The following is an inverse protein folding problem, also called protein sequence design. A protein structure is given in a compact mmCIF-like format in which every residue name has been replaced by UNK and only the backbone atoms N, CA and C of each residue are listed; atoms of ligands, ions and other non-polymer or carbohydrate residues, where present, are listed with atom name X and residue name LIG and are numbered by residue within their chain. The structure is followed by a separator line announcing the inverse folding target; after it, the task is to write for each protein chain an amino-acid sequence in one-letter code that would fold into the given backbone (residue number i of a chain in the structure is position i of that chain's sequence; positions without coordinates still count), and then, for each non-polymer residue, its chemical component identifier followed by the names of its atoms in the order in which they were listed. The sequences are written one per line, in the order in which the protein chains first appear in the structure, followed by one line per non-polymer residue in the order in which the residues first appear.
data_IF_944103357341
#
_entry.id   IF_944103357341
#
_cell.length_a   1.000
_cell.length_b   1.000
_cell.length_c   1.000
_cell.angle_alpha   90.00
_cell.angle_beta   90.00
_cell.angle_gamma   90.00
#
_symmetry.space_group_name_H-M   'P 1'
#
loop_
_entity.id
_entity.type
_entity.pdbx_description
1 polymer ?
#
# COMPACT_ATOMS: atom_id res chain seq x y z
N UNK A 1 5.98 -21.31 23.03
CA UNK A 1 6.67 -20.29 22.74
C UNK A 1 6.02 -19.74 21.42
N UNK A 2 5.47 -18.84 21.76
CA UNK A 2 4.05 -18.15 20.86
C UNK A 2 4.99 -17.33 19.65
N UNK A 3 5.27 -18.11 18.43
CA UNK A 3 5.95 -17.33 17.43
C UNK A 3 5.21 -15.88 17.56
N UNK A 4 6.26 -14.40 17.68
CA UNK A 4 5.91 -13.04 17.20
C UNK A 4 5.31 -13.56 15.88
N UNK A 5 4.19 -12.46 16.46
CA UNK A 5 3.42 -11.73 14.79
C UNK A 5 4.61 -11.30 14.08
N UNK A 6 4.46 -11.49 12.94
CA UNK A 6 5.45 -11.43 11.61
C UNK A 6 4.22 -10.68 10.83
N UNK A 7 5.18 -9.93 9.84
CA UNK A 7 5.02 -9.44 8.77
C UNK A 7 6.10 -9.99 7.12
N UNK A 8 6.08 -10.88 6.70
CA UNK A 8 6.86 -11.16 5.84
C UNK A 8 6.65 -11.12 4.46
N UNK A 9 7.31 -11.48 3.77
CA UNK A 9 7.25 -11.56 1.53
C UNK A 9 8.50 -12.49 1.66
N UNK A 10 7.04 -13.76 0.96
CA UNK A 10 7.99 -14.80 0.96
C UNK A 10 7.71 -14.54 -1.10
N UNK A 11 8.49 -14.61 -1.68
CA UNK A 11 8.75 -14.55 -3.54
C UNK A 11 8.04 -12.61 -3.14
N UNK A 12 6.61 -13.60 -4.07
CA UNK A 12 5.63 -12.14 -4.20
C UNK A 12 4.63 -12.06 -3.12
N UNK A 13 4.67 -12.84 -2.40
CA UNK A 13 3.24 -12.74 -1.47
C UNK A 13 3.74 -12.34 -0.40
N UNK A 14 3.10 -11.26 0.20
CA UNK A 14 3.24 -11.12 1.57
C UNK A 14 2.19 -11.15 2.47
N UNK A 15 2.58 -11.94 3.56
CA UNK A 15 1.90 -12.56 4.42
C UNK A 15 1.97 -11.63 6.23
N UNK A 16 0.63 -10.99 6.61
CA UNK A 16 0.39 -10.56 7.71
C UNK A 16 -0.28 -11.14 8.91
N UNK A 17 -0.12 -11.87 9.81
CA UNK A 17 -1.02 -12.36 10.79
C UNK A 17 -1.38 -11.08 11.93
N UNK A 18 -1.01 -9.80 11.74
CA UNK A 18 -1.09 -9.26 12.67
C UNK A 18 -2.45 -8.09 12.30
N UNK A 19 -2.67 -6.80 12.77
CA UNK A 19 -3.69 -6.25 12.36
C UNK A 19 -3.42 -5.59 11.00
N UNK A 20 -3.88 -5.08 10.02
CA UNK A 20 -5.15 -6.58 9.73
C UNK A 20 -4.34 -7.72 9.37
N UNK A 21 -4.79 -9.04 9.67
CA UNK A 21 -4.19 -10.01 9.37
C UNK A 21 -4.92 -10.57 7.72
N UNK A 22 -3.85 -10.06 6.75
CA UNK A 22 -3.53 -10.22 5.54
C UNK A 22 -3.00 -11.01 4.65
N UNK A 23 -3.58 -11.50 3.51
CA UNK A 23 -2.06 -12.21 2.45
C UNK A 23 -2.54 -11.22 1.07
N UNK A 24 -1.67 -10.86 0.83
CA UNK A 24 -1.21 -9.74 -0.33
C UNK A 24 -0.49 -10.25 -1.31
N UNK A 25 -0.53 -10.61 -2.48
CA UNK A 25 -0.09 -11.62 -3.85
C UNK A 25 -0.02 -10.42 -5.18
N UNK A 26 1.26 -10.12 -4.58
CA UNK A 26 1.80 -9.24 -6.33
C UNK A 26 1.89 -9.98 -7.34
N UNK A 27 1.22 -9.64 -8.85
CA UNK A 27 1.81 -10.19 -9.80
C UNK A 27 2.75 -10.43 -10.36
N UNK A 28 3.00 -11.14 -11.27
CA UNK A 28 3.68 -11.32 -11.87
C UNK A 28 4.78 -10.13 -12.62
N UNK A 29 6.01 -10.50 -12.16
CA UNK A 29 6.96 -9.00 -12.84
C UNK A 29 7.14 -8.08 -11.79
N UNK A 30 6.33 -8.14 -10.62
CA UNK A 30 7.14 -7.10 -9.14
C UNK A 30 8.54 -7.85 -8.67
N UNK A 31 9.08 -7.25 -8.63
CA UNK A 31 10.56 -7.45 -7.78
C UNK A 31 10.25 -6.75 -6.23
N UNK A 32 10.34 -8.11 -5.23
CA UNK A 32 10.49 -7.52 -3.82
C UNK A 32 11.95 -6.07 -3.43
N UNK A 33 11.58 -5.50 -3.38
CA UNK A 33 12.93 -4.39 -3.12
C UNK A 33 13.22 -4.13 -1.75
N UNK A 34 12.28 -4.35 -0.79
CA UNK A 34 12.78 -4.59 0.31
C UNK A 34 11.71 -3.84 1.27
N UNK A 35 11.65 -3.93 2.99
CA UNK A 35 11.45 -3.40 3.80
C UNK A 35 11.59 -2.34 5.02
N UNK A 36 10.76 -1.19 4.73
CA UNK A 36 11.19 -0.47 5.63
C UNK A 36 10.22 -0.05 6.77
N UNK A 37 10.81 0.09 7.70
CA UNK A 37 10.02 0.63 9.48
C UNK A 37 11.02 1.82 9.64
N UNK A 38 10.12 2.27 10.33
CA UNK A 38 10.51 3.58 11.01
C UNK A 38 8.91 4.46 12.03
N UNK A 39 9.40 5.58 12.18
CA UNK A 39 8.34 6.14 13.52
C UNK A 39 7.65 7.34 12.69
N UNK A 40 6.65 7.87 12.28
CA UNK A 40 6.44 8.89 10.80
C UNK A 40 5.95 10.40 11.87
N UNK A 41 7.15 11.13 11.72
CA UNK A 41 6.64 13.07 12.61
C UNK A 41 6.09 12.26 14.01
N UNK A 42 7.00 11.13 14.74
CA UNK A 42 6.51 11.21 16.15
C UNK A 42 5.69 10.51 16.70
N UNK A 43 4.86 10.51 15.46
CA UNK A 43 2.95 10.11 16.12
C UNK A 43 2.70 8.65 15.48
N UNK A 44 3.00 7.79 14.52
CA UNK A 44 2.83 6.68 13.95
C UNK A 44 3.48 5.75 13.59
N UNK A 45 3.83 4.79 13.98
CA UNK A 45 4.72 3.37 13.23
C UNK A 45 4.30 3.36 11.94
N UNK A 46 5.18 2.89 11.15
CA UNK A 46 5.14 2.64 9.66
C UNK A 46 6.34 1.41 9.63
N UNK A 47 5.59 0.16 9.29
CA UNK A 47 6.05 -0.41 8.24
C UNK A 47 5.54 -0.97 7.10
N UNK A 48 6.26 -0.42 5.60
CA UNK A 48 6.13 -0.35 4.33
C UNK A 48 7.08 -1.65 3.64
N UNK A 49 6.44 -2.59 2.52
CA UNK A 49 6.94 -3.56 1.71
C UNK A 49 6.83 -2.90 0.22
N UNK A 50 8.08 -2.61 -0.40
CA UNK A 50 8.11 -1.88 -1.50
C UNK A 50 8.30 -2.98 -2.64
N UNK A 51 7.58 -2.96 -4.12
CA UNK A 51 7.80 -4.01 -4.88
C UNK A 51 8.17 -2.73 -6.54
N UNK A 52 8.52 -3.55 -7.14
CA UNK A 52 9.18 -2.90 -8.67
C UNK A 52 9.06 -3.56 -9.79
N UNK A 53 8.41 -3.21 -10.76
CA UNK A 53 8.11 -3.83 -11.85
C UNK A 53 8.90 -2.98 -13.28
N UNK A 54 9.55 -3.47 -14.22
CA UNK A 54 10.20 -2.76 -15.46
C UNK A 54 9.76 -2.27 -16.20
N UNK A 55 9.81 -1.90 -17.65
CA UNK A 55 9.22 -1.44 -18.52
C UNK A 55 9.90 0.23 -18.91
N UNK A 56 9.75 -0.03 -20.67
CA UNK A 56 10.63 0.98 -21.16
C UNK A 56 9.78 2.64 -21.28
N UNK A 57 8.72 2.55 -20.44
CA UNK A 57 7.99 3.72 -20.16
C UNK A 57 8.28 4.38 -18.59
N UNK A 58 8.71 4.13 -17.92
CA UNK A 58 8.91 4.02 -16.28
C UNK A 58 8.40 2.81 -16.03
N UNK A 59 9.21 2.74 -14.67
CA UNK A 59 8.45 1.71 -13.74
C UNK A 59 7.69 1.68 -13.13
N UNK A 60 7.08 0.19 -12.77
CA UNK A 60 5.62 0.51 -11.71
C UNK A 60 6.19 0.63 -10.39
N UNK A 61 5.48 0.68 -9.00
CA UNK A 61 5.76 1.16 -7.82
C UNK A 61 4.44 0.42 -7.53
N UNK A 62 4.63 -0.99 -6.52
CA UNK A 62 3.75 -1.29 -5.57
C UNK A 62 4.04 -0.70 -4.24
N UNK A 63 3.41 -0.21 -3.24
CA UNK A 63 3.86 0.05 -1.97
C UNK A 63 2.61 -0.66 -0.94
N UNK A 64 3.37 -1.51 -0.08
CA UNK A 64 2.33 -2.18 0.90
C UNK A 64 2.81 -1.51 1.69
N UNK A 65 1.71 -1.16 2.65
CA UNK A 65 2.07 0.28 4.71
C UNK A 65 1.40 -0.51 5.01
N UNK A 66 1.82 -0.83 6.03
CA UNK A 66 0.75 -1.08 7.33
C UNK A 66 1.37 0.22 8.86
N UNK A 67 0.28 0.92 8.45
CA UNK A 67 0.61 2.29 9.87
C UNK A 67 -0.24 2.19 11.30
N UNK A 68 0.23 2.21 12.30
CA UNK A 68 -0.46 2.77 13.47
C UNK A 68 0.00 3.47 14.20
N UNK A 69 -1.20 4.41 14.96
CA UNK A 69 -0.99 5.35 15.89
C UNK A 69 0.03 5.28 17.27
N UNK A 70 0.85 5.43 17.29
CA UNK A 70 1.93 5.19 18.53
C UNK A 70 0.83 5.52 20.21
N UNK A 71 0.48 4.94 20.75
CA UNK A 71 -0.23 4.91 22.24
C UNK A 71 -0.07 5.70 23.14
N UNK A 72 0.63 7.04 22.96
CA UNK A 72 0.88 8.05 23.44
C UNK A 72 0.15 9.56 22.95
N UNK A 73 -0.55 9.06 22.20
CA UNK A 73 -1.47 9.95 21.28
C UNK A 73 -3.06 9.53 21.06
N UNK A 74 -4.20 10.11 20.96
CA UNK A 74 -5.16 9.66 20.73
C UNK A 74 -6.03 10.05 19.37
N UNK A 75 -4.85 10.21 18.30
CA UNK A 75 -5.33 10.29 16.73
C UNK A 75 -6.12 9.10 16.03
N UNK A 76 -6.65 9.83 15.07
CA UNK A 76 -7.61 8.60 13.91
C UNK A 76 -7.63 9.43 13.33
N UNK A 77 -7.52 7.75 12.41
CA UNK A 77 -7.82 8.37 10.87
C UNK A 77 -8.95 8.56 10.09
N UNK A 78 -9.04 10.05 9.18
CA UNK A 78 -9.92 9.99 8.88
C UNK A 78 -9.80 10.96 6.87
N UNK A 79 -10.41 9.69 6.56
CA UNK A 79 -10.10 10.08 5.17
C UNK A 79 -10.98 10.92 4.52
N UNK A 80 -11.21 11.83 3.27
CA UNK A 80 -12.90 12.56 2.95
C UNK A 80 -12.64 11.40 1.65
N UNK A 81 -12.10 10.37 1.54
CA UNK A 81 -11.83 9.47 -0.08
C UNK A 81 -13.15 9.42 -0.81
N UNK A 82 -13.52 9.20 -1.90
CA UNK A 82 -14.85 9.62 -2.89
C UNK A 82 -14.99 8.02 -2.96
N UNK A 83 -13.97 7.33 -3.04
CA UNK A 83 -14.81 6.05 -4.14
C UNK A 83 -14.16 4.76 -3.63
N UNK A 84 -15.24 3.31 -2.92
CA UNK A 84 -15.26 2.64 -2.25
C UNK A 84 -15.05 1.70 -3.42
N UNK A 85 -13.80 0.54 -3.20
CA UNK A 85 -13.78 -0.65 -3.98
C UNK A 85 -13.58 -1.57 -2.74
N UNK A 86 -14.16 -2.73 -3.22
CA UNK A 86 -14.13 -4.37 -2.12
C UNK A 86 -13.07 -4.84 -2.77
N UNK A 87 -11.94 -5.31 -2.28
CA UNK A 87 -10.34 -5.82 -2.50
C UNK A 87 -11.28 -7.32 -1.41
N UNK A 88 -11.07 -8.35 -1.38
CA UNK A 88 -10.72 -9.29 -0.67
C UNK A 88 -11.64 -9.03 0.46
N UNK A 89 -13.03 -9.13 -0.28
CA UNK A 89 -14.36 -8.86 0.76
C UNK A 89 -14.53 -7.81 1.74
N UNK A 90 -13.40 -6.60 2.07
CA UNK A 90 -13.46 -5.25 2.87
C UNK A 90 -13.45 -4.47 2.05
N UNK A 91 -13.76 -3.04 2.24
CA UNK A 91 -13.86 -2.17 1.40
C UNK A 91 -12.45 -1.70 2.03
N UNK A 92 -12.41 -0.48 0.91
CA UNK A 92 -11.17 -0.03 0.79
C UNK A 92 -11.34 1.54 0.23
N UNK A 93 -11.34 2.40 0.67
CA UNK A 93 -11.46 3.99 0.32
C UNK A 93 -10.22 4.38 -0.69
N UNK A 94 -10.54 4.80 -1.99
CA UNK A 94 -9.50 4.79 -2.69
C UNK A 94 -9.51 6.30 -3.59
N UNK A 95 -8.39 6.90 -3.57
CA UNK A 95 -8.11 8.16 -4.87
C UNK A 95 -7.13 8.19 -6.04
N UNK A 96 -7.28 9.03 -6.47
CA UNK A 96 -5.95 8.87 -7.65
C UNK A 96 -5.54 10.42 -7.81
N UNK A 97 -4.17 9.89 -8.02
CA UNK A 97 -3.62 11.52 -8.57
C UNK A 97 -2.22 10.97 -9.22
N UNK A 98 -1.72 12.38 -9.98
CA UNK A 98 -0.94 12.89 -10.65
C UNK A 98 0.17 13.90 -10.09
N UNK A 99 1.55 12.86 -9.67
CA UNK A 99 2.48 12.95 -9.11
C UNK A 99 3.64 13.41 -9.70
N UNK A 100 4.78 14.41 -9.23
CA UNK A 100 6.31 14.68 -9.13
C UNK A 100 6.34 13.54 -8.27
N UNK A 101 7.39 12.82 -8.70
CA UNK A 101 8.52 12.29 -8.31
C UNK A 101 9.72 12.71 -7.96
N UNK A 102 10.51 13.81 -8.77
CA UNK A 102 11.16 14.57 -8.66
C UNK A 102 11.31 15.91 -9.17
N UNK A 103 11.92 16.65 -8.05
CA UNK A 103 12.77 16.53 -6.94
C UNK A 103 11.85 15.52 -6.43
N UNK A 104 12.60 14.81 -5.06
CA UNK A 104 11.68 13.65 -4.32
C UNK A 104 10.55 14.89 -3.55
N UNK A 105 9.49 14.24 -2.83
CA UNK A 105 9.07 14.97 -1.82
C UNK A 105 10.17 14.99 -0.50
N UNK A 106 10.29 15.92 0.49
CA UNK A 106 10.76 15.81 1.62
C UNK A 106 11.39 14.65 1.69
N UNK A 107 12.90 14.83 2.02
CA UNK A 107 13.51 13.30 2.40
C UNK A 107 12.81 12.24 3.52
N UNK A 108 12.25 13.22 4.49
CA UNK A 108 12.07 12.23 5.44
C UNK A 108 10.14 11.74 5.45
N UNK A 109 9.92 12.67 4.49
CA UNK A 109 8.27 11.55 4.68
C UNK A 109 8.48 10.29 3.80
N UNK A 110 7.57 9.48 3.75
CA UNK A 110 7.20 8.13 3.57
C UNK A 110 7.36 8.25 2.38
N UNK A 111 7.06 8.80 1.06
CA UNK A 111 7.60 8.69 0.27
C UNK A 111 9.28 8.58 -0.47
N UNK A 112 9.42 9.83 0.13
CA UNK A 112 10.75 10.05 0.13
C UNK A 112 12.06 8.55 0.78
N UNK A 113 11.45 8.36 1.53
CA UNK A 113 11.73 7.07 2.11
C UNK A 113 11.68 5.83 1.05
N UNK A 114 10.61 5.63 0.36
CA UNK A 114 10.71 4.59 -0.67
C UNK A 114 11.22 4.89 -1.67
N UNK A 115 11.42 6.09 -2.63
CA UNK A 115 11.93 6.63 -3.52
C UNK A 115 13.22 5.84 -3.40
N UNK A 116 14.31 6.54 -1.87
CA UNK A 116 15.63 6.17 -2.08
C UNK A 116 15.73 4.78 -1.60
N UNK A 117 14.92 3.99 -0.87
CA UNK A 117 15.07 2.69 -1.46
C UNK A 117 15.01 1.97 -2.69
N UNK A 118 14.39 2.33 -3.45
CA UNK A 118 13.95 2.06 -4.98
C UNK A 118 15.63 2.51 -5.53
N UNK A 119 15.68 3.90 -5.34
CA UNK A 119 17.07 4.13 -6.31
C UNK A 119 18.15 3.67 -5.60
N UNK A 120 18.42 3.00 -4.18
CA UNK A 120 19.27 2.03 -3.76
C UNK A 120 19.57 0.74 -4.34
N UNK A 121 18.43 0.09 -4.84
CA UNK A 121 18.31 -1.11 -5.75
C UNK A 121 18.37 -0.81 -7.51
N UNK A 122 18.96 0.26 -7.66
CA UNK A 122 18.95 0.73 -9.25
C UNK A 122 18.21 0.70 -10.14
N UNK A 123 16.90 0.61 -9.11
CA UNK A 123 15.41 1.04 -10.22
C UNK A 123 15.28 2.19 -10.36
N UNK A 124 15.12 2.99 -11.69
CA UNK A 124 15.03 4.03 -12.40
C UNK A 124 13.55 4.40 -11.95
N UNK A 125 13.18 5.39 -11.17
CA UNK A 125 11.90 6.30 -11.24
C UNK A 125 11.44 7.00 -11.79
N UNK A 126 10.37 7.24 -12.65
CA UNK A 126 10.28 8.26 -12.98
C UNK A 126 9.76 9.63 -13.11
N UNK A 127 9.95 10.71 -13.45
CA UNK A 127 9.90 11.96 -13.05
C UNK A 127 7.98 12.81 -12.38
N UNK A 128 7.08 11.88 -13.46
CA UNK A 128 6.03 11.82 -13.11
C UNK A 128 5.45 10.15 -12.51
N UNK A 129 4.34 10.56 -12.01
CA UNK A 129 3.62 8.99 -11.96
C UNK A 129 2.10 9.42 -11.96
N UNK A 130 1.51 8.90 -12.34
CA UNK A 130 0.09 8.38 -12.13
C UNK A 130 0.20 7.23 -10.90
N UNK A 131 -0.61 7.60 -9.98
CA UNK A 131 -0.70 7.26 -8.53
C UNK A 131 -1.87 6.51 -8.39
N UNK A 132 -2.48 5.53 -7.74
CA UNK A 132 -3.41 5.06 -7.00
C UNK A 132 -3.41 4.55 -5.90
N UNK A 133 -4.47 5.02 -4.70
CA UNK A 133 -3.99 4.60 -3.25
C UNK A 133 -5.22 3.97 -2.62
N UNK A 134 -4.87 2.88 -2.04
CA UNK A 134 -5.97 1.92 -1.40
C UNK A 134 -6.05 2.52 0.15
N UNK A 135 -6.87 2.32 0.65
CA UNK A 135 -6.69 2.68 2.40
C UNK A 135 -8.00 1.95 2.96
N UNK A 136 -7.83 0.70 3.57
CA UNK A 136 -8.58 -0.17 4.60
C UNK A 136 -8.24 0.55 5.91
N UNK A 137 -9.20 1.02 6.78
CA UNK A 137 -8.97 0.54 8.21
C UNK A 137 -9.52 -0.34 8.43
N UNK A 138 -9.03 -1.30 9.98
CA UNK A 138 -9.47 -2.39 10.18
C UNK A 138 -10.16 -2.86 10.92
N UNK A 139 -10.49 -1.66 12.08
CA UNK A 139 -11.46 -1.44 12.85
C UNK A 139 -12.44 -0.28 12.87
N UNK A 140 -12.81 -0.02 13.99
CA UNK A 140 -13.86 1.17 14.33
C UNK A 140 -12.94 1.87 14.71
N UNK A 141 -12.14 1.77 15.87
CA UNK A 141 -11.23 2.58 16.66
C UNK A 141 -10.35 3.63 15.67
N UNK A 142 -10.33 3.22 13.58
CA UNK A 142 -9.19 3.85 13.09
C UNK A 142 -7.85 4.23 13.45
N UNK A 143 -7.59 3.02 14.46
CA UNK A 143 -6.01 3.33 15.16
C UNK A 143 -5.08 3.17 13.97
N UNK A 144 -5.02 1.83 13.22
CA UNK A 144 -4.53 1.01 11.84
C UNK A 144 -5.11 0.93 10.93
N UNK A 145 -4.00 1.19 10.10
CA UNK A 145 -4.67 1.55 8.60
C UNK A 145 -3.30 0.33 7.91
N UNK A 146 -4.04 -0.29 6.36
CA UNK A 146 -3.26 -0.98 5.60
C UNK A 146 -3.39 0.37 4.64
N UNK A 147 -2.94 0.23 4.26
CA UNK A 147 -2.32 0.95 3.04
C UNK A 147 -1.90 0.24 1.74
N UNK A 148 -2.59 0.33 0.44
CA UNK A 148 -1.48 0.08 -1.15
C UNK A 148 -1.81 1.42 -1.77
N UNK A 149 -0.18 1.67 -2.03
CA UNK A 149 0.01 2.48 -3.38
C UNK A 149 0.31 2.03 -4.47
N UNK A 150 -0.11 2.10 -5.15
CA UNK A 150 0.26 1.66 -7.08
C UNK A 150 0.90 2.99 -7.34
N UNK A 151 2.27 3.25 -8.01
CA UNK A 151 2.23 4.08 -9.00
C UNK A 151 2.69 3.56 -10.11
N UNK A 152 2.71 4.32 -11.79
CA UNK A 152 3.42 4.11 -13.17
C UNK A 152 3.49 5.64 -13.49
N UNK A 153 5.12 5.01 -13.75
CA UNK A 153 5.44 6.04 -15.06
C UNK A 153 4.38 6.82 -15.73
N UNK A 154 4.74 8.23 -16.32
CA UNK A 154 4.09 8.74 -17.17
C UNK A 154 4.80 9.45 -17.84
N UNK A 155 5.33 9.24 -18.86
CA UNK A 155 6.34 9.78 -20.11
C UNK A 155 6.30 11.59 -19.10
N UNK A 156 7.63 11.98 -19.98
CA UNK A 156 7.71 13.86 -19.98
C UNK A 156 6.52 14.16 -20.82
N UNK A 157 5.55 14.17 -21.92
CA UNK A 157 5.37 14.42 -23.19
C UNK A 157 3.87 14.55 -22.00
N UNK A 158 3.19 15.77 -22.13
CA UNK A 158 2.24 15.71 -21.72
C UNK A 158 0.65 15.23 -22.23
N UNK A 159 0.64 14.71 -23.01
CA UNK A 159 -0.40 14.11 -24.20
C UNK A 159 -0.62 12.99 -23.76
N UNK A 160 -1.86 12.68 -23.22
CA UNK A 160 -2.67 12.30 -22.13
C UNK A 160 -2.05 11.45 -20.77
N UNK A 161 -1.79 11.89 -19.49
CA UNK A 161 -2.12 10.80 -18.90
C UNK A 161 -3.14 10.28 -18.78
N UNK A 162 -2.71 8.92 -17.91
CA UNK A 162 -3.87 7.90 -17.93
C UNK A 162 -5.03 8.39 -17.23
N UNK A 163 -6.13 8.07 -17.70
CA UNK A 163 -7.51 8.58 -16.66
C UNK A 163 -7.10 7.90 -15.71
N UNK A 164 -7.99 8.45 -14.61
CA UNK A 164 -8.26 7.43 -13.29
C UNK A 164 -8.60 6.31 -13.16
N UNK A 165 -9.84 5.96 -14.11
CA UNK A 165 -10.01 4.80 -14.16
C UNK A 165 -9.12 3.54 -14.88
N UNK A 166 -8.72 3.94 -16.13
CA UNK A 166 -7.25 3.12 -16.59
C UNK A 166 -6.05 2.52 -15.73
N UNK A 167 -5.94 3.58 -14.46
CA UNK A 167 -4.87 3.03 -13.28
C UNK A 167 -5.52 2.55 -12.64
N UNK A 168 -6.80 2.67 -12.17
CA UNK A 168 -7.38 1.72 -11.04
C UNK A 168 -7.54 0.39 -11.55
N UNK A 169 -7.83 -0.05 -12.71
CA UNK A 169 -7.74 -1.29 -13.61
C UNK A 169 -6.24 -1.89 -13.63
N UNK A 170 -5.31 -1.41 -14.07
CA UNK A 170 -3.97 -1.80 -13.85
C UNK A 170 -3.55 -1.84 -12.54
N UNK A 171 -3.76 -0.74 -11.80
CA UNK A 171 -3.84 -1.02 -10.22
C UNK A 171 -4.10 -2.43 -9.31
N UNK A 172 -5.32 -2.32 -9.94
CA UNK A 172 -6.41 -3.84 -9.47
C UNK A 172 -5.78 -4.82 -9.97
N UNK A 173 -5.13 -5.10 -11.22
CA UNK A 173 -4.35 -5.98 -11.90
C UNK A 173 -3.28 -6.10 -11.44
N UNK A 174 -2.34 -5.71 -10.65
CA UNK A 174 -0.63 -6.10 -9.89
C UNK A 174 -0.76 -6.22 -8.58
N UNK A 175 -2.48 -6.78 -7.71
CA UNK A 175 -2.25 -7.36 -6.90
C UNK A 175 -3.56 -8.03 -6.43
N UNK A 176 -3.59 -9.06 -5.94
CA UNK A 176 -4.94 -9.70 -4.96
C UNK A 176 -4.81 -10.07 -3.69
N UNK A 177 -6.20 -8.94 -2.96
CA UNK A 177 -5.96 -9.25 -1.31
C UNK A 177 -6.84 -10.47 -1.12
N UNK A 178 -6.50 -11.27 0.17
CA UNK A 178 -7.43 -12.05 1.11
C UNK A 178 -6.92 -11.77 1.85
N UNK A 179 -8.27 -11.58 2.95
CA UNK A 179 -8.46 -11.57 3.98
C UNK A 179 -8.66 -12.96 4.63
N UNK A 180 -8.07 -13.33 6.20
CA UNK A 180 -8.54 -14.63 6.84
C UNK A 180 -10.21 -14.69 7.02
N UNK A 181 -11.27 -15.69 6.47
CA UNK A 181 -12.37 -16.02 7.09
C UNK A 181 -12.32 -15.95 8.26
N UNK A 182 -12.69 -14.36 8.64
CA UNK A 182 -13.40 -14.36 10.40
C UNK A 182 -14.73 -15.66 10.11
N UNK A 183 -13.78 -16.51 11.51
CA UNK A 183 -15.13 -17.50 11.75
C UNK A 183 -16.16 -16.80 12.23
N UNK A 184 -17.49 -16.74 11.27
CA UNK A 184 -18.58 -16.66 11.24
C UNK A 184 -19.05 -16.68 13.08
N UNK A 185 -19.42 -15.90 13.26
CA UNK A 185 -20.28 -15.92 15.11
C UNK A 185 -21.44 -16.39 14.78
N UNK A 186 -21.42 -17.84 14.09
CA UNK A 186 -22.68 -18.62 14.25
C UNK A 186 -23.19 -19.03 15.62
N UNK A 187 -23.93 -17.94 16.62
CA UNK A 187 -24.25 -18.44 17.63
C UNK A 187 -25.48 -19.24 17.26
N UNK A 188 -25.20 -20.69 16.86
CA UNK A 188 -26.36 -21.29 16.80
C UNK A 188 -27.68 -21.60 17.98
N UNK A 189 -28.93 -21.30 17.18
CA UNK A 189 -29.96 -21.64 18.09
C UNK A 189 -29.78 -22.65 18.73
N UNK A 190 -29.62 -21.99 20.13
CA UNK A 190 -30.80 -23.46 21.06
C UNK A 190 -32.22 -23.46 20.70
N UNK A 191 -32.26 -24.53 20.63
CA UNK A 191 -33.97 -25.13 20.76
C UNK A 191 -34.12 -25.61 22.22
#
# INVERSE_FOLDING_TARGET
MDAEPRRDVAGRVLVSDRTPAVRIEVAAGFAHLGRLRFVLADVARVEAFVFAAGGDRGGRLLVVQFEGYLADNDHVYDYPLAEPVVLGGRPFLTDAAVVALEPPPRPTSDIGRVLDLVRARGYALPVRAAVRRFVHLPDAARRDELMINYAEGIGDEADAAPTAAAVLERALASFAVRFPNGSGAGAGTRA
#
